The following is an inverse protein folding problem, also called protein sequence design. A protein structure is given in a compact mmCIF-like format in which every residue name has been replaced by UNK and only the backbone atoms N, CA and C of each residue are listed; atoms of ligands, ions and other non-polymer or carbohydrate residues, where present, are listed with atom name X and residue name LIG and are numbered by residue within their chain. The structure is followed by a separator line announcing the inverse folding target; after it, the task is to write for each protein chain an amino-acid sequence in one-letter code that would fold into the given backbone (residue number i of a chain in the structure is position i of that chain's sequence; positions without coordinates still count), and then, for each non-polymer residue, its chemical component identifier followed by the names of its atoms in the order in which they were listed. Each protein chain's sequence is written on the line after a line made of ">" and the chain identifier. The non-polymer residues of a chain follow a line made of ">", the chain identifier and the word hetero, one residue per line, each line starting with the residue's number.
data_IF_926408809924
#
_entry.id   IF_926408809924
#
_cell.length_a   1.000
_cell.length_b   1.000
_cell.length_c   1.000
_cell.angle_alpha   90.00
_cell.angle_beta   90.00
_cell.angle_gamma   90.00
#
_symmetry.space_group_name_H-M   'P 1'
#
loop_
_entity.id
_entity.type
_entity.pdbx_description
1 polymer ?
#
# COMPACT_ATOMS: atom_id res chain seq x y z
N UNK A 1 -31.53 -8.17 -8.50
CA UNK A 1 -30.40 -8.03 -7.04
C UNK A 1 -29.17 -6.79 -7.53
N UNK A 2 -28.62 -6.67 -8.74
CA UNK A 2 -27.78 -5.66 -8.80
C UNK A 2 -27.87 -4.29 -8.57
N UNK A 3 -29.42 -3.62 -8.97
CA UNK A 3 -29.58 -2.28 -8.21
C UNK A 3 -29.61 -2.09 -6.80
N UNK A 4 -30.08 -3.13 -5.78
CA UNK A 4 -30.18 -3.23 -4.63
C UNK A 4 -28.99 -2.75 -3.91
N UNK A 5 -27.49 -3.62 -4.46
CA UNK A 5 -26.50 -3.39 -4.06
C UNK A 5 -25.20 -2.09 -4.38
N UNK A 6 -26.41 -1.55 -5.03
CA UNK A 6 -25.86 -0.43 -5.60
C UNK A 6 -26.33 1.01 -4.97
N UNK A 7 -27.97 1.00 -4.28
CA UNK A 7 -28.47 1.73 -3.62
C UNK A 7 -28.04 1.56 -2.15
N UNK A 8 -27.66 0.47 -1.80
CA UNK A 8 -27.39 0.51 0.27
C UNK A 8 -25.80 0.82 -0.53
N UNK A 9 -24.65 1.08 -1.31
CA UNK A 9 -23.43 0.91 -1.22
C UNK A 9 -23.93 2.80 -1.04
N UNK A 10 -24.68 3.28 -2.09
CA UNK A 10 -24.84 5.07 -2.06
C UNK A 10 -25.12 5.40 -0.25
N UNK A 11 -25.98 4.48 0.67
CA UNK A 11 -26.47 5.12 1.51
C UNK A 11 -25.93 5.00 2.20
N UNK A 12 -24.65 3.74 2.44
CA UNK A 12 -23.62 3.53 3.37
C UNK A 12 -22.38 5.16 3.21
N UNK A 13 -22.33 5.37 2.10
CA UNK A 13 -21.23 6.18 1.57
C UNK A 13 -21.67 7.40 2.41
N UNK A 14 -22.83 7.82 2.33
CA UNK A 14 -23.85 9.52 2.60
C UNK A 14 -23.55 9.00 4.42
N UNK A 15 -23.94 7.89 4.92
CA UNK A 15 -23.78 7.97 5.97
C UNK A 15 -22.38 8.14 6.51
N UNK A 16 -21.40 6.85 6.16
CA UNK A 16 -19.91 7.39 6.41
C UNK A 16 -19.22 9.10 6.00
N UNK A 17 -19.89 9.56 5.10
CA UNK A 17 -19.76 10.95 4.79
C UNK A 17 -19.92 11.74 6.09
N UNK A 18 -21.37 11.78 6.48
CA UNK A 18 -21.61 12.61 7.99
C UNK A 18 -21.12 11.77 9.39
N UNK A 19 -20.74 10.58 8.80
CA UNK A 19 -19.67 10.57 10.17
C UNK A 19 -18.37 10.65 10.16
N UNK A 20 -16.95 11.28 9.18
CA UNK A 20 -16.43 11.66 8.24
C UNK A 20 -15.80 13.50 8.92
N UNK A 21 -17.36 14.00 8.78
CA UNK A 21 -17.32 15.31 9.19
C UNK A 21 -17.86 15.63 10.63
N UNK A 22 -18.91 14.97 11.02
CA UNK A 22 -19.42 15.28 12.83
C UNK A 22 -19.61 14.01 13.48
N UNK A 23 -18.92 12.91 13.29
CA UNK A 23 -18.56 11.86 14.05
C UNK A 23 -17.44 11.93 15.24
N UNK A 24 -17.32 11.51 16.61
CA UNK A 24 -16.18 11.74 17.51
C UNK A 24 -14.80 11.04 16.58
N UNK A 25 -13.58 11.38 16.90
CA UNK A 25 -12.78 11.86 16.30
C UNK A 25 -12.87 9.97 15.81
N UNK A 26 -12.10 9.14 16.60
CA UNK A 26 -11.85 7.66 16.28
C UNK A 26 -12.67 7.27 15.13
N UNK A 27 -14.46 7.15 15.12
CA UNK A 27 -15.31 7.28 14.49
C UNK A 27 -14.85 8.02 13.03
N UNK A 28 -14.43 9.64 13.32
CA UNK A 28 -14.26 10.22 11.63
C UNK A 28 -13.42 10.07 10.63
N UNK A 29 -11.91 9.10 11.69
CA UNK A 29 -10.89 8.63 11.08
C UNK A 29 -11.19 7.61 10.25
N UNK A 30 -11.92 6.74 10.92
CA UNK A 30 -12.25 5.24 10.61
C UNK A 30 -13.36 5.20 9.34
N UNK A 31 -14.11 5.96 9.61
CA UNK A 31 -15.39 6.22 8.57
C UNK A 31 -14.57 6.91 7.02
N UNK A 32 -13.56 7.96 7.36
CA UNK A 32 -12.66 8.24 6.23
C UNK A 32 -11.99 7.42 5.45
N UNK A 33 -11.09 6.15 6.34
CA UNK A 33 -10.64 5.09 5.93
C UNK A 33 -11.72 4.29 4.88
N UNK A 34 -12.73 4.51 5.84
CA UNK A 34 -13.84 3.52 4.73
C UNK A 34 -14.35 4.12 3.24
N UNK A 35 -14.65 5.45 3.38
CA UNK A 35 -14.72 6.20 2.07
C UNK A 35 -13.72 6.07 1.44
N UNK A 36 -12.19 6.17 1.39
CA UNK A 36 -11.04 6.01 1.40
C UNK A 36 -11.03 4.27 -0.28
N UNK A 37 -11.76 3.15 0.79
CA UNK A 37 -11.92 2.18 0.68
C UNK A 37 -12.70 1.90 -0.86
N UNK A 38 -13.84 2.63 -0.19
CA UNK A 38 -15.17 2.93 -1.23
C UNK A 38 -14.78 3.60 -2.83
N UNK A 39 -13.98 4.49 -3.09
CA UNK A 39 -13.80 4.86 -4.15
C UNK A 39 -12.65 3.80 -4.86
N UNK A 40 -11.45 3.40 -4.00
CA UNK A 40 -10.45 2.37 -4.54
C UNK A 40 -11.72 0.97 -5.42
N UNK A 41 -12.90 0.60 -4.10
CA UNK A 41 -13.62 -0.63 -4.94
C UNK A 41 -14.47 -0.39 -6.52
N UNK A 42 -14.86 0.96 -6.63
CA UNK A 42 -15.22 2.27 -7.50
C UNK A 42 -14.47 2.19 -8.65
N UNK A 43 -13.39 1.89 -8.58
CA UNK A 43 -12.07 2.30 -9.95
C UNK A 43 -12.12 3.46 -9.42
N UNK A 44 -12.30 4.45 -9.02
CA UNK A 44 -11.47 5.90 -8.30
C UNK A 44 -10.31 5.59 -7.69
N UNK A 45 -9.48 5.02 -8.14
CA UNK A 45 -7.90 5.04 -7.30
C UNK A 45 -7.47 6.12 -7.62
N UNK A 46 -7.89 7.16 -8.39
CA UNK A 46 -6.95 8.72 -8.08
C UNK A 46 -7.21 9.57 -6.82
N UNK A 47 -8.52 9.03 -6.87
CA UNK A 47 -9.22 10.23 -5.83
C UNK A 47 -9.15 9.27 -3.91
N UNK A 48 -9.16 7.92 -4.07
CA UNK A 48 -9.06 6.86 -3.01
C UNK A 48 -7.32 7.24 -2.41
N UNK A 49 -6.55 7.19 -3.32
CA UNK A 49 -5.12 7.40 -3.22
C UNK A 49 -4.89 8.96 -2.28
N UNK A 50 -5.73 10.24 -3.02
CA UNK A 50 -5.88 11.52 -2.59
C UNK A 50 -6.31 11.34 -0.92
N UNK A 51 -7.58 10.68 -0.59
CA UNK A 51 -8.13 10.16 0.56
C UNK A 51 -7.19 9.93 1.30
N UNK A 52 -6.22 8.73 1.27
CA UNK A 52 -5.26 7.86 2.21
C UNK A 52 -4.27 8.95 2.26
N UNK A 53 -4.00 9.36 1.44
CA UNK A 53 -2.54 10.47 1.47
C UNK A 53 -3.38 11.31 2.20
N UNK A 54 -4.25 12.11 2.27
CA UNK A 54 -5.11 12.82 3.46
C UNK A 54 -4.54 12.13 4.46
N UNK A 55 -5.33 11.57 4.95
CA UNK A 55 -5.19 10.62 6.61
C UNK A 55 -3.94 10.69 6.84
N UNK A 56 -3.24 10.27 5.80
CA UNK A 56 -1.25 10.26 6.13
C UNK A 56 -0.52 11.09 6.52
N UNK A 57 -0.99 12.41 5.97
CA UNK A 57 -0.39 13.73 6.63
C UNK A 57 -1.09 14.47 7.41
N UNK A 58 -2.13 13.74 8.34
CA UNK A 58 -3.44 14.60 9.11
C UNK A 58 -2.73 14.36 10.32
N UNK A 59 -2.11 15.08 11.34
CA UNK A 59 -1.50 15.42 12.15
C UNK A 59 -2.58 15.01 13.85
N UNK A 60 -3.83 15.24 13.23
CA UNK A 60 -5.25 14.78 14.25
C UNK A 60 -4.95 12.69 14.41
N UNK A 61 -4.61 12.32 13.25
CA UNK A 61 -4.57 10.90 13.03
C UNK A 61 -3.86 9.92 13.62
N UNK A 62 -3.50 9.33 14.40
CA UNK A 62 -2.52 7.93 15.31
C UNK A 62 -1.39 7.24 14.22
N UNK A 63 -0.45 8.05 14.47
CA UNK A 63 0.51 7.77 13.56
C UNK A 63 1.01 6.04 12.80
N UNK A 64 0.23 5.03 13.95
CA UNK A 64 -0.38 3.41 13.49
C UNK A 64 -1.30 3.93 12.24
N UNK A 65 -2.01 4.42 12.36
CA UNK A 65 -3.29 4.56 11.13
C UNK A 65 -2.67 5.30 10.45
N UNK A 66 -1.69 6.77 10.48
CA UNK A 66 -1.26 7.42 9.44
C UNK A 66 -0.19 6.20 8.70
N UNK A 67 1.08 5.54 9.13
CA UNK A 67 1.43 4.16 8.43
C UNK A 67 1.01 3.67 7.67
N UNK A 68 -1.04 2.82 8.34
CA UNK A 68 -1.91 2.37 7.49
C UNK A 68 -2.18 3.19 5.82
N UNK A 69 -2.78 4.29 6.31
CA UNK A 69 -2.99 5.03 5.37
C UNK A 69 -1.84 5.06 3.51
N UNK A 70 -0.75 5.58 4.47
CA UNK A 70 0.52 5.57 3.56
C UNK A 70 1.13 4.16 3.05
N UNK A 71 0.66 2.94 3.50
CA UNK A 71 0.70 1.66 3.22
C UNK A 71 -0.58 1.00 2.14
N UNK A 72 -1.75 1.60 2.43
CA UNK A 72 -2.69 1.60 0.97
C UNK A 72 -2.72 2.28 0.24
N UNK A 73 -1.99 3.72 0.13
CA UNK A 73 -2.11 4.54 -0.99
C UNK A 73 -0.83 4.42 -1.94
N UNK A 74 -0.08 3.99 -0.82
CA UNK A 74 1.17 3.10 -1.89
C UNK A 74 1.00 2.18 -2.94
N UNK A 75 -0.05 1.05 -2.29
CA UNK A 75 -0.39 -0.16 -2.49
C UNK A 75 -1.29 0.17 -3.85
N UNK A 76 -2.20 1.06 -3.72
CA UNK A 76 -2.96 1.23 -4.97
C UNK A 76 -2.40 1.99 -6.08
N UNK A 77 -0.74 2.21 -5.72
CA UNK A 77 0.23 2.95 -7.01
C UNK A 77 0.45 1.81 -7.58
N UNK A 78 1.07 0.90 -6.86
CA UNK A 78 1.95 -0.16 -7.14
C UNK A 78 1.92 -0.44 -8.92
N UNK A 79 1.04 -0.09 -9.58
CA UNK A 79 1.15 -0.68 -10.96
C UNK A 79 1.19 0.23 -11.91
N UNK A 80 1.47 1.55 -11.47
CA UNK A 80 1.44 3.10 -11.88
C UNK A 80 2.54 3.60 -12.11
N UNK A 81 2.69 3.57 -10.78
CA UNK A 81 3.91 4.15 -10.04
C UNK A 81 5.04 3.91 -10.24
N UNK A 82 6.29 4.98 -10.31
CA UNK A 82 7.77 3.98 -10.66
C UNK A 82 8.64 4.28 -9.60
N UNK A 83 9.50 3.40 -9.67
CA UNK A 83 10.33 2.66 -8.31
C UNK A 83 10.64 4.23 -7.51
N UNK A 84 10.71 5.63 -7.73
CA UNK A 84 11.19 6.98 -7.22
C UNK A 84 10.20 7.22 -6.20
N UNK A 85 9.11 6.85 -6.88
CA UNK A 85 7.27 7.56 -6.58
C UNK A 85 7.32 6.68 -5.06
N UNK A 86 7.70 5.44 -5.42
CA UNK A 86 6.96 4.24 -4.34
C UNK A 86 7.97 4.29 -3.00
N UNK A 87 9.45 4.72 -3.20
CA UNK A 87 10.60 5.19 -2.56
C UNK A 87 9.85 6.19 -1.54
N UNK A 88 9.93 7.41 -2.41
CA UNK A 88 9.19 8.86 -1.68
C UNK A 88 8.51 7.98 -0.87
N UNK A 89 7.47 7.57 -1.20
CA UNK A 89 6.08 7.31 -0.47
C UNK A 89 6.59 6.07 0.93
N UNK A 90 7.21 4.69 0.70
CA UNK A 90 7.23 4.02 1.58
C UNK A 90 8.95 3.96 2.48
N UNK A 91 9.56 5.62 2.18
CA UNK A 91 10.82 5.15 3.15
C UNK A 91 11.25 5.28 4.42
N UNK A 92 10.07 6.14 4.61
CA UNK A 92 9.56 7.20 6.04
C UNK A 92 9.64 5.83 6.64
N UNK A 93 8.50 5.26 6.50
CA UNK A 93 7.95 3.59 6.96
C UNK A 93 9.09 2.59 7.21
N UNK A 94 9.60 2.42 6.20
CA UNK A 94 10.93 1.30 5.87
C UNK A 94 12.12 1.79 7.01
N UNK A 95 12.43 3.18 6.94
CA UNK A 95 13.45 3.62 8.06
C UNK A 95 13.35 4.11 9.53
N UNK A 96 11.89 4.29 9.76
CA UNK A 96 11.43 4.04 11.00
C UNK A 96 11.39 2.81 11.71
N UNK A 97 11.01 3.17 13.37
CA UNK A 97 11.01 1.87 14.00
C UNK A 97 9.03 1.74 13.59
N UNK A 98 8.35 1.71 12.75
CA UNK A 98 6.86 1.76 12.69
C UNK A 98 6.31 0.13 12.37
N UNK A 99 5.67 -0.21 13.10
CA UNK A 99 4.81 -1.12 13.05
C UNK A 99 4.62 -2.11 11.38
N UNK A 100 4.64 -0.67 10.75
CA UNK A 100 4.44 -0.92 8.73
C UNK A 100 5.65 -0.65 8.29
N UNK A 101 6.96 -1.14 8.91
CA UNK A 101 8.37 -0.86 7.88
C UNK A 101 8.49 -2.26 6.97
N UNK A 102 7.74 -3.31 8.08
CA UNK A 102 8.36 -4.61 6.88
C UNK A 102 7.05 -4.88 5.88
N UNK A 103 5.83 -4.56 6.02
CA UNK A 103 4.85 -4.09 4.93
C UNK A 103 5.02 -3.68 3.56
N UNK A 104 5.71 -2.27 4.06
CA UNK A 104 6.40 -0.78 3.28
C UNK A 104 7.68 -1.64 2.68
N UNK A 105 8.52 -2.37 3.40
CA UNK A 105 9.77 -2.70 2.78
C UNK A 105 9.53 -3.77 1.75
N UNK A 106 8.21 -4.44 1.62
CA UNK A 106 8.07 -5.84 0.93
C UNK A 106 6.89 -4.89 -0.23
N UNK A 107 6.56 -3.81 -0.38
CA UNK A 107 6.03 -2.98 -1.10
C UNK A 107 6.70 -2.48 -2.03
N UNK A 108 7.79 -1.72 -1.39
CA UNK A 108 9.19 -1.71 -2.02
C UNK A 108 9.54 -2.42 -2.96
N UNK A 109 9.83 -3.48 -2.52
CA UNK A 109 10.14 -4.58 -3.53
C UNK A 109 9.81 -4.64 -4.20
N UNK A 110 8.31 -5.19 -4.19
CA UNK A 110 7.46 -5.46 -5.42
C UNK A 110 7.47 -4.59 -6.35
N UNK A 111 7.59 -3.25 -5.85
CA UNK A 111 7.94 -2.31 -6.75
C UNK A 111 9.05 -2.34 -8.07
N UNK A 112 9.92 -2.88 -7.36
CA UNK A 112 11.12 -3.02 -7.73
C UNK A 112 11.66 -4.14 -8.76
N UNK A 113 10.57 -5.45 -8.34
CA UNK A 113 10.42 -6.41 -8.74
C UNK A 113 9.01 -6.31 -9.96
N UNK A 114 8.07 -5.54 -10.28
CA UNK A 114 7.58 -4.68 -11.63
C UNK A 114 7.93 -4.37 -12.52
N UNK A 115 9.12 -3.55 -12.23
CA UNK A 115 9.52 -2.65 -12.87
C UNK A 115 10.85 -2.80 -13.40
N UNK A 116 11.20 -4.74 -13.22
CA UNK A 116 12.54 -5.17 -13.41
C UNK A 116 14.04 -4.87 -12.95
N UNK A 117 13.72 -4.05 -11.96
CA UNK A 117 14.86 -3.42 -11.46
C UNK A 117 15.38 -4.61 -9.99
N UNK A 118 15.71 -5.88 -10.41
CA UNK A 118 16.00 -7.11 -9.64
C UNK A 118 17.04 -6.74 -8.93
N UNK A 119 17.49 -6.10 -8.55
CA UNK A 119 18.90 -5.83 -8.15
C UNK A 119 18.35 -5.32 -6.58
N UNK A 120 17.26 -4.01 -6.84
CA UNK A 120 16.96 -3.29 -5.87
C UNK A 120 15.32 -4.20 -5.78
N UNK A 121 15.15 -4.67 -6.07
CA UNK A 121 13.99 -6.19 -5.48
C UNK A 121 14.52 -7.20 -4.71
N UNK A 122 15.86 -7.46 -5.44
CA UNK A 122 16.54 -8.56 -4.13
C UNK A 122 17.22 -8.07 -3.10
N UNK A 123 17.76 -6.78 -2.95
CA UNK A 123 18.18 -6.43 -1.86
C UNK A 123 17.11 -5.66 -0.72
N UNK A 124 16.06 -5.86 -1.38
CA UNK A 124 14.80 -5.40 -0.20
C UNK A 124 13.99 -6.67 0.45
N UNK A 125 14.25 -7.78 -0.12
CA UNK A 125 13.87 -8.80 -0.14
C UNK A 125 14.01 -9.56 1.10
N UNK A 126 15.76 -9.38 0.74
CA UNK A 126 16.70 -9.69 1.29
C UNK A 126 17.17 -9.17 3.06
N UNK A 127 16.79 -7.80 2.59
CA UNK A 127 16.86 -6.79 3.81
C UNK A 127 15.61 -7.52 4.90
N UNK A 128 14.29 -8.41 4.09
CA UNK A 128 13.07 -8.75 4.74
C UNK A 128 13.63 -10.20 5.54
N UNK A 129 14.23 -10.85 5.15
CA UNK A 129 14.96 -12.34 5.51
C UNK A 129 16.05 -11.94 6.67
N UNK A 130 16.73 -11.02 6.55
CA UNK A 130 18.20 -10.74 7.38
C UNK A 130 17.76 -9.88 8.45
N UNK A 131 16.43 -9.42 8.46
CA UNK A 131 15.75 -9.16 9.47
C UNK A 131 14.92 -10.19 10.93
N UNK A 132 15.49 -10.45 11.71
CA UNK A 132 15.11 -11.14 12.71
C UNK A 132 13.29 -10.93 13.44
N UNK A 133 13.02 -9.79 13.50
CA UNK A 133 12.02 -9.05 13.19
C UNK A 133 10.78 -9.23 12.26
N UNK A 134 10.72 -9.87 11.10
CA UNK A 134 10.08 -10.00 10.22
C UNK A 134 8.98 -11.14 10.76
N UNK A 135 7.89 -10.45 10.52
CA UNK A 135 7.16 -11.74 10.62
C UNK A 135 7.04 -12.37 10.03
N UNK A 136 6.51 -14.20 10.30
CA UNK A 136 6.65 -15.51 9.35
C UNK A 136 6.41 -15.25 7.75
N UNK A 137 5.04 -14.60 8.10
CA UNK A 137 4.26 -14.91 6.60
C UNK A 137 5.12 -13.82 5.94
N UNK A 138 5.54 -13.03 5.88
CA UNK A 138 6.06 -11.61 5.52
C UNK A 138 7.38 -12.22 5.24
N UNK A 139 8.24 -13.03 5.78
CA UNK A 139 9.71 -13.66 5.76
C UNK A 139 9.48 -14.74 4.40
N UNK A 140 7.91 -15.82 4.81
CA UNK A 140 8.43 -17.02 3.64
C UNK A 140 7.47 -16.20 2.29
N UNK A 141 7.10 -14.95 1.95
CA UNK A 141 6.98 -14.43 1.04
C UNK A 141 8.05 -13.68 0.48
N UNK A 142 8.87 -13.21 1.26
CA UNK A 142 10.53 -12.75 0.73
C UNK A 142 11.25 -14.08 0.40
N UNK A 143 11.06 -14.89 1.29
CA UNK A 143 11.72 -16.11 0.27
C UNK A 143 11.50 -16.27 -0.98
N UNK A 144 9.73 -16.72 -1.29
CA UNK A 144 9.26 -16.85 -2.63
C UNK A 144 9.47 -15.79 -3.77
N UNK A 145 9.62 -14.40 -3.01
CA UNK A 145 10.17 -13.65 -4.27
C UNK A 145 12.01 -13.64 -4.73
N UNK A 146 12.15 -13.69 -3.15
CA UNK A 146 13.34 -14.24 -3.85
C UNK A 146 13.89 -15.31 -4.95
N UNK A 147 13.54 -16.33 -4.65
CA UNK A 147 13.47 -17.66 -5.14
C UNK A 147 12.91 -17.18 -7.08
N UNK A 148 11.84 -16.42 -7.15
CA UNK A 148 11.64 -15.90 -8.71
C UNK A 148 12.99 -15.12 -9.34
N UNK A 149 13.22 -14.44 -8.59
CA UNK A 149 14.36 -13.47 -8.95
C UNK A 149 15.45 -13.90 -9.59
N UNK A 150 16.16 -15.16 -8.58
CA UNK A 150 16.95 -16.15 -8.60
C UNK A 150 16.57 -16.68 -10.01
N UNK A 151 15.60 -17.19 -9.94
CA UNK A 151 14.67 -18.43 -11.03
C UNK A 151 14.52 -17.60 -12.22
N UNK A 152 14.40 -16.08 -12.45
CA UNK A 152 14.29 -15.44 -13.47
C UNK A 152 15.36 -15.53 -14.73
N UNK A 153 15.72 -16.02 -15.54
CA UNK A 153 17.13 -16.08 -16.37
C UNK A 153 17.23 -14.71 -16.65
N UNK A 154 18.25 -14.33 -17.15
CA UNK A 154 18.48 -12.65 -17.33
C UNK A 154 17.71 -12.48 -19.41
N UNK A 155 17.02 -13.59 -19.58
CA UNK A 155 17.10 -13.40 -20.67
C UNK A 155 15.79 -12.96 -21.60
N UNK A 156 15.37 -11.97 -20.83
CA UNK A 156 14.30 -11.02 -20.86
C UNK A 156 14.65 -9.58 -21.31
N UNK A 157 16.18 -9.59 -21.28
CA UNK A 157 16.71 -8.21 -21.21
C UNK A 157 17.03 -8.13 -23.08
N UNK A 158 16.94 -9.47 -24.13
CA UNK A 158 17.33 -8.97 -25.20
C UNK A 158 16.32 -9.33 -26.49
N UNK A 159 15.46 -8.90 -26.40
CA UNK A 159 14.64 -8.55 -27.75
C UNK A 159 13.96 -7.55 -28.25
N UNK A 160 15.26 -6.67 -28.45
CA UNK A 160 14.54 -5.33 -29.46
C UNK A 160 15.63 -5.83 -30.80
N UNK A 161 15.24 -6.00 -31.96
CA UNK A 161 15.60 -5.45 -33.08
C UNK A 161 14.83 -4.92 -33.97
#
# INVERSE_FOLDING_TARGET
>A
MLMEDGADAAKAREMLAALAEKGPEGYSVLARFQLAAAEAKAGDIDKAVADYDALALDPGVDPILQGHATLQAAALRLDKADYAEMERRLQGLVDSNSAWRFSARELLGLSAYRLNNMREAEKQFSALIGDQGTPPNLRERADMMLALIVGTPQALSSTSK
#
